data_IF_039264391137
#
_entry.id   IF_039264391137
#
_cell.length_a   1.000
_cell.length_b   1.000
_cell.length_c   1.000
_cell.angle_alpha   90.00
_cell.angle_beta   90.00
_cell.angle_gamma   90.00
#
_symmetry.space_group_name_H-M   'P 1'
#
loop_
_entity.id
_entity.type
_entity.pdbx_description
1 polymer ?
#
# COMPACT_ATOMS: atom_id res chain seq x y z
N UNK A 1 1.69 23.69 7.44
CA UNK A 1 2.52 21.94 8.05
C UNK A 1 1.87 21.29 6.54
N UNK A 2 0.75 21.80 5.71
CA UNK A 2 0.14 21.13 4.71
C UNK A 2 0.95 20.71 3.53
N UNK A 3 2.21 21.53 3.03
CA UNK A 3 3.14 20.80 2.10
C UNK A 3 4.68 20.66 2.58
N UNK A 4 4.54 19.90 3.72
CA UNK A 4 5.49 19.63 4.29
C UNK A 4 5.09 17.72 3.82
N UNK A 5 3.78 17.55 4.61
CA UNK A 5 2.53 16.04 4.79
C UNK A 5 2.97 16.07 3.78
N UNK A 6 2.39 16.44 2.97
CA UNK A 6 2.00 16.14 1.27
C UNK A 6 3.17 15.90 0.35
N UNK A 7 4.29 16.49 0.51
CA UNK A 7 5.81 16.54 0.23
C UNK A 7 6.40 14.96 0.65
N UNK A 8 5.91 14.74 2.30
CA UNK A 8 6.27 13.70 2.76
C UNK A 8 5.80 12.41 2.20
N UNK A 9 4.76 12.55 2.29
CA UNK A 9 3.53 11.03 1.63
C UNK A 9 4.05 10.59 0.19
N UNK A 10 4.07 11.61 -0.99
CA UNK A 10 4.20 11.79 -2.11
C UNK A 10 5.78 11.13 -2.17
N UNK A 11 6.62 11.82 -1.94
CA UNK A 11 8.12 11.01 -1.76
C UNK A 11 8.48 9.98 -0.66
N UNK A 12 8.17 9.46 0.18
CA UNK A 12 7.96 8.45 1.11
C UNK A 12 7.52 7.37 0.41
N UNK A 13 6.53 7.60 -0.06
CA UNK A 13 5.49 6.21 -0.96
C UNK A 13 6.59 6.00 -2.25
N UNK A 14 7.21 7.52 -3.38
CA UNK A 14 7.69 6.93 -4.44
C UNK A 14 9.42 6.45 -4.03
N UNK A 15 10.09 7.18 -2.71
CA UNK A 15 11.40 6.52 -2.74
C UNK A 15 11.49 5.39 -1.67
N UNK A 16 10.43 5.09 -0.75
CA UNK A 16 10.37 3.96 -0.12
C UNK A 16 10.69 2.58 -1.23
N UNK A 17 9.42 2.63 -1.88
CA UNK A 17 8.90 1.75 -3.14
C UNK A 17 10.04 1.33 -4.17
N UNK A 18 11.39 2.65 -4.13
CA UNK A 18 12.34 2.27 -5.25
C UNK A 18 13.41 1.72 -4.56
N UNK A 19 13.09 1.08 -3.07
CA UNK A 19 14.34 0.16 -2.74
C UNK A 19 13.60 -0.93 -1.54
N UNK A 20 12.47 -0.92 -1.61
CA UNK A 20 11.52 -2.25 -1.39
C UNK A 20 11.45 -2.89 -3.04
N UNK A 21 11.63 -4.29 -3.19
CA UNK A 21 12.16 -4.58 -4.38
C UNK A 21 10.23 -4.66 -5.00
N UNK A 22 10.09 -4.38 -6.08
CA UNK A 22 8.72 -4.16 -6.47
C UNK A 22 8.41 -5.83 -7.03
N UNK A 23 8.57 -6.48 -6.76
CA UNK A 23 8.13 -8.03 -6.71
C UNK A 23 6.91 -8.12 -6.36
N UNK A 24 5.69 -8.47 -7.13
CA UNK A 24 4.71 -8.70 -6.52
C UNK A 24 4.68 -10.18 -6.31
N UNK A 25 3.95 -10.96 -5.00
CA UNK A 25 3.92 -12.24 -4.53
C UNK A 25 3.31 -12.88 -5.48
N UNK A 26 3.93 -13.91 -5.63
CA UNK A 26 3.65 -15.05 -6.41
C UNK A 26 2.15 -15.79 -6.43
N UNK A 27 1.19 -15.00 -6.68
CA UNK A 27 -0.08 -15.21 -6.43
C UNK A 27 -0.79 -16.50 -7.55
N UNK A 28 -0.10 -17.48 -7.44
CA UNK A 28 -0.54 -18.70 -8.35
C UNK A 28 -0.79 -19.90 -7.77
N UNK A 29 -1.76 -20.58 -8.12
CA UNK A 29 -1.35 -21.73 -8.07
C UNK A 29 -0.69 -22.78 -8.39
N UNK A 30 -0.74 -24.37 -8.43
CA UNK A 30 0.18 -25.41 -9.47
C UNK A 30 0.10 -25.11 -10.53
N UNK A 31 -1.09 -25.12 -11.13
CA UNK A 31 -1.13 -25.03 -12.74
C UNK A 31 -0.69 -23.47 -13.16
N UNK A 32 -0.58 -22.78 -12.39
CA UNK A 32 0.05 -21.19 -12.48
C UNK A 32 -1.44 -20.19 -12.32
N UNK A 33 -2.40 -20.66 -12.01
CA UNK A 33 -3.35 -20.05 -12.22
C UNK A 33 -3.65 -19.07 -11.23
N UNK A 34 -3.90 -17.60 -11.51
CA UNK A 34 -4.27 -16.52 -10.49
C UNK A 34 -5.20 -17.09 -9.22
N UNK A 35 -4.92 -17.13 -7.96
CA UNK A 35 -5.30 -16.94 -7.08
C UNK A 35 -6.36 -16.15 -6.44
N UNK A 36 -6.18 -15.07 -7.00
CA UNK A 36 -6.99 -13.65 -6.14
C UNK A 36 -8.08 -13.15 -7.25
N UNK A 37 -8.61 -14.32 -7.53
CA UNK A 37 -9.56 -13.80 -8.72
C UNK A 37 -10.77 -12.58 -8.49
N UNK A 38 -10.75 -11.53 -9.06
CA UNK A 38 -11.46 -10.57 -9.16
C UNK A 38 -11.09 -9.69 -8.53
N UNK A 39 -10.04 -9.76 -7.69
CA UNK A 39 -9.26 -8.86 -6.70
C UNK A 39 -8.08 -8.41 -6.98
N UNK A 40 -7.67 -7.33 -6.50
CA UNK A 40 -5.58 -6.73 -6.97
C UNK A 40 -5.01 -6.75 -6.19
N UNK A 41 -5.76 -6.80 -4.69
CA UNK A 41 -4.95 -6.60 -3.28
C UNK A 41 -5.65 -7.59 -2.64
N UNK A 42 -5.45 -8.05 -1.14
CA UNK A 42 -6.27 -8.77 -0.49
C UNK A 42 -7.40 -7.91 -0.37
N UNK A 43 -8.41 -8.91 0.04
CA UNK A 43 -9.59 -8.80 0.27
C UNK A 43 -10.38 -9.65 1.00
N UNK A 44 -11.77 -9.58 1.97
CA UNK A 44 -12.55 -10.33 2.06
C UNK A 44 -12.63 -11.81 1.10
N UNK A 45 -12.85 -11.54 0.31
CA UNK A 45 -13.08 -13.06 -0.58
C UNK A 45 -11.98 -13.50 -1.22
N UNK A 46 -10.01 -12.93 -0.63
CA UNK A 46 -9.18 -13.70 -0.93
C UNK A 46 -9.12 -14.73 -0.15
N UNK A 47 -8.49 -16.01 -0.65
CA UNK A 47 -7.81 -17.18 0.17
C UNK A 47 -6.99 -16.88 0.99
N UNK A 48 -7.05 -17.30 2.19
CA UNK A 48 -5.52 -17.51 3.14
C UNK A 48 -3.88 -17.20 2.49
N UNK A 49 -4.24 -18.61 1.59
CA UNK A 49 -2.86 -18.39 0.96
C UNK A 49 -2.49 -16.85 0.15
N UNK A 50 -3.43 -15.80 -0.26
CA UNK A 50 -3.21 -14.16 -0.63
C UNK A 50 -2.26 -13.68 0.61
N UNK A 51 -3.38 -13.55 1.42
CA UNK A 51 -2.70 -13.52 2.77
C UNK A 51 -0.95 -13.42 3.42
N UNK A 52 -1.11 -14.72 3.26
CA UNK A 52 0.19 -15.22 3.74
C UNK A 52 1.39 -14.92 2.68
N UNK A 53 1.06 -15.00 1.42
CA UNK A 53 2.14 -14.71 0.06
C UNK A 53 2.23 -13.16 0.37
N UNK A 54 1.81 -12.25 0.72
CA UNK A 54 1.70 -10.60 1.13
C UNK A 54 2.78 -10.66 2.19
N UNK A 55 2.06 -11.34 3.47
CA UNK A 55 2.95 -11.20 4.27
C UNK A 55 4.17 -11.54 3.99
N UNK A 56 4.50 -12.41 3.80
CA UNK A 56 5.80 -13.20 3.24
C UNK A 56 6.29 -12.32 2.72
N UNK A 57 6.39 -11.81 1.48
CA UNK A 57 6.69 -11.30 0.12
C UNK A 57 7.36 -9.41 1.37
N UNK A 58 6.63 -9.05 2.16
CA UNK A 58 6.49 -7.72 3.06
C UNK A 58 7.80 -7.93 4.01
N UNK A 59 7.38 -9.38 4.38
CA UNK A 59 8.91 -9.90 5.95
C UNK A 59 10.03 -9.82 5.18
N UNK A 60 10.09 -10.15 3.85
CA UNK A 60 11.58 -10.50 2.68
C UNK A 60 11.98 -9.13 2.31
N UNK A 61 11.47 -7.95 2.33
CA UNK A 61 11.62 -6.83 1.50
C UNK A 61 11.65 -5.97 2.58
N UNK A 62 11.04 -5.94 3.71
CA UNK A 62 11.43 -4.92 5.18
C UNK A 62 12.55 -5.42 5.80
N UNK A 63 12.83 -6.90 5.69
CA UNK A 63 14.00 -7.20 6.61
C UNK A 63 15.21 -7.11 5.97
N UNK A 64 14.89 -7.08 4.15
CA UNK A 64 16.45 -6.64 3.34
C UNK A 64 16.56 -4.66 2.95
N UNK A 65 15.69 -4.54 3.37
CA UNK A 65 16.13 -2.68 3.76
C UNK A 65 16.23 -2.23 4.93
N UNK A 66 15.86 -2.83 6.13
CA UNK A 66 16.59 -2.86 7.82
C UNK A 66 17.91 -3.35 7.77
N UNK A 67 18.42 -4.26 6.69
CA UNK A 67 19.91 -4.91 6.83
C UNK A 67 20.83 -3.90 5.71
N UNK A 68 20.09 -3.53 4.70
CA UNK A 68 20.76 -2.32 4.22
C UNK A 68 20.91 -1.13 4.73
N UNK A 69 19.95 -0.46 5.23
CA UNK A 69 20.35 0.33 6.13
C UNK A 69 21.03 0.70 7.29
N UNK A 70 21.45 -0.83 7.71
CA UNK A 70 22.23 -1.02 8.73
C UNK A 70 23.60 -0.68 8.38
N UNK A 71 23.80 -1.15 7.18
CA UNK A 71 25.19 -1.23 6.50
C UNK A 71 25.63 0.06 6.66
N UNK A 72 24.72 0.84 5.92
CA UNK A 72 24.81 1.89 5.32
C UNK A 72 25.19 3.33 6.56
N UNK A 73 24.30 3.55 7.41
CA UNK A 73 24.28 3.92 8.80
C UNK A 73 25.17 4.04 9.51
N UNK A 74 25.50 5.24 9.88
CA UNK A 74 26.87 5.19 11.26
C UNK A 74 26.14 4.40 12.50
N UNK A 75 27.47 3.21 12.70
CA UNK A 75 27.15 2.70 14.11
C UNK A 75 27.07 4.03 15.25
N UNK A 76 26.41 3.13 16.43
CA UNK A 76 26.54 3.89 17.91
C UNK A 76 25.64 5.38 17.55
N UNK A 77 24.37 5.22 17.32
CA UNK A 77 23.44 6.22 17.12
C UNK A 77 22.99 7.16 15.86
N UNK A 78 23.14 6.59 14.99
CA UNK A 78 22.34 6.60 13.95
C UNK A 78 21.13 6.37 13.92
N UNK A 79 20.11 7.56 13.67
CA UNK A 79 18.82 7.53 13.16
C UNK A 79 18.20 7.60 12.17
N UNK A 80 16.94 6.81 11.98
CA UNK A 80 15.88 6.88 10.87
C UNK A 80 14.58 6.94 11.58
N UNK A 81 14.23 7.88 10.74
CA UNK A 81 12.44 7.97 10.65
C UNK A 81 11.49 7.71 9.12
N UNK A 82 11.02 6.41 9.83
CA UNK A 82 10.14 5.37 8.69
C UNK A 82 8.50 5.76 9.10
N UNK A 83 7.75 6.23 7.71
CA UNK A 83 5.99 6.67 7.76
C UNK A 83 6.10 5.47 6.59
N UNK A 84 5.21 4.44 7.45
CA UNK A 84 4.65 3.70 6.48
C UNK A 84 3.17 3.48 6.53
N UNK A 85 1.96 3.36 5.47
CA UNK A 85 0.33 2.76 5.79
C UNK A 85 0.52 1.87 6.23
N UNK A 86 0.09 1.84 6.97
CA UNK A 86 -0.24 0.41 8.33
C UNK A 86 -2.01 0.45 8.52
N UNK A 87 -1.85 -0.74 9.24
CA UNK A 87 -3.68 -0.91 9.92
C UNK A 87 -3.53 -1.09 11.51
N UNK A 88 -4.55 -0.93 11.96
CA UNK A 88 -4.87 -1.13 13.20
C UNK A 88 -5.23 -2.44 14.07
N UNK A 89 -6.26 -3.35 12.67
CA UNK A 89 -6.51 -4.28 12.94
C UNK A 89 -5.26 -5.33 12.66
N UNK A 90 -5.29 -6.71 13.17
CA UNK A 90 -4.56 -7.98 13.17
C UNK A 90 -4.93 -8.50 11.83
N UNK A 91 -5.92 -8.27 11.78
CA UNK A 91 -6.51 -8.80 10.34
C UNK A 91 -5.97 -8.00 8.99
N UNK A 92 -5.50 -8.42 7.84
CA UNK A 92 -5.00 -8.09 7.29
C UNK A 92 -6.74 -8.02 6.05
N UNK A 93 -7.67 -8.19 6.33
CA UNK A 93 -9.09 -8.65 5.25
C UNK A 93 -9.83 -7.60 5.67
N UNK A 94 -8.87 -6.32 6.84
CA UNK A 94 -10.18 -6.12 7.74
C UNK A 94 -10.20 -4.38 6.89
N UNK A 95 -11.02 -3.35 6.48
CA UNK A 95 -11.52 -2.24 5.79
C UNK A 95 -10.38 -1.40 5.80
N UNK A 96 -9.57 -1.02 6.79
CA UNK A 96 -8.55 -0.10 7.36
C UNK A 96 -7.36 -0.56 6.78
N UNK A 97 -7.44 -1.94 6.03
CA UNK A 97 -6.14 -2.48 5.13
C UNK A 97 -5.85 -2.12 3.74
N UNK A 98 -7.36 -2.13 3.23
CA UNK A 98 -7.32 -2.16 1.76
C UNK A 98 -8.34 -1.35 1.28
N UNK A 99 -9.06 -0.21 1.06
CA UNK A 99 -10.16 0.64 0.86
C UNK A 99 -9.73 1.28 -0.55
N UNK A 100 -8.64 1.91 -0.56
CA UNK A 100 -8.23 2.30 -2.03
C UNK A 100 -8.52 0.82 -3.54
N UNK A 101 -8.02 -0.07 -3.19
CA UNK A 101 -7.77 -1.25 -3.57
C UNK A 101 -9.29 -1.84 -4.07
N UNK A 102 -9.92 -2.10 -3.29
CA UNK A 102 -11.69 -2.28 -3.66
C UNK A 102 -12.31 -1.62 -4.84
N UNK A 103 -11.95 0.40 -4.66
CA UNK A 103 -12.47 0.68 -5.28
C UNK A 103 -12.13 0.59 -6.91
N UNK A 104 -10.43 0.18 -7.03
CA UNK A 104 -9.83 0.04 -8.06
C UNK A 104 -10.16 -1.42 -8.59
N UNK A 105 -10.35 -2.33 -7.78
CA UNK A 105 -10.57 -4.12 -7.91
C UNK A 105 -12.37 -3.56 -8.68
N UNK A 106 -13.19 -2.69 -8.21
CA UNK A 106 -14.47 -2.78 -8.53
C UNK A 106 -14.33 -1.62 -9.84
N UNK A 107 -13.94 -0.66 -10.10
CA UNK A 107 -13.68 -0.03 -11.37
C UNK A 107 -12.76 -0.72 -12.33
N UNK A 108 -11.82 -1.51 -12.18
CA UNK A 108 -11.88 -2.40 -13.29
C UNK A 108 -12.44 -3.51 -13.95
N UNK A 109 -13.52 -4.06 -12.89
CA UNK A 109 -14.28 -4.81 -12.72
C UNK A 109 -15.83 -4.71 -13.99
N UNK A 110 -15.83 -2.98 -13.69
CA UNK A 110 -16.78 -2.49 -14.62
C UNK A 110 -16.25 -2.44 -15.65
N UNK A 111 -14.60 -2.45 -16.02
CA UNK A 111 -14.37 -2.25 -17.29
C UNK A 111 -14.16 -3.14 -18.29
N UNK A 112 -14.36 -4.92 -17.23
CA UNK A 112 -14.20 -5.70 -17.76
C UNK A 112 -15.82 -5.99 -18.04
N UNK A 113 -16.87 -5.64 -17.70
CA UNK A 113 -18.28 -5.75 -17.63
C UNK A 113 -18.19 -4.95 -19.18
N UNK A 114 -17.58 -3.98 -19.63
CA UNK A 114 -17.74 -3.18 -20.55
C UNK A 114 -16.84 -3.92 -21.80
N UNK A 115 -16.38 -4.76 -21.68
CA UNK A 115 -15.35 -5.62 -22.88
C UNK A 115 -14.04 -4.55 -22.89
N UNK A 116 -13.64 -3.23 -22.09
CA UNK A 116 -12.57 -3.06 -22.23
C UNK A 116 -11.09 -3.80 -22.00
N UNK A 117 -11.31 -4.17 -21.10
CA UNK A 117 -10.44 -4.92 -20.12
C UNK A 117 -10.59 -6.74 -20.16
N UNK A 118 -9.92 -7.70 -20.48
CA UNK A 118 -10.23 -9.21 -20.34
C UNK A 118 -10.55 -9.48 -18.74
N UNK A 119 -10.89 -10.39 -18.89
CA UNK A 119 -11.37 -11.06 -17.00
C UNK A 119 -9.61 -11.35 -16.43
N UNK A 120 -9.22 -12.17 -17.42
CA UNK A 120 -7.52 -12.82 -17.38
C UNK A 120 -6.98 -11.48 -17.06
N UNK A 121 -6.70 -10.42 -17.49
CA UNK A 121 -6.17 -9.22 -17.05
C UNK A 121 -6.22 -8.65 -15.82
N UNK A 122 -7.55 -8.89 -15.17
CA UNK A 122 -8.00 -8.10 -13.62
C UNK A 122 -7.54 -9.37 -13.32
N UNK A 123 -7.88 -10.73 -13.27
CA UNK A 123 -7.46 -11.74 -12.23
C UNK A 123 -5.52 -12.08 -12.39
N UNK A 124 -4.90 -12.06 -13.14
CA UNK A 124 -3.75 -11.45 -13.27
C UNK A 124 -2.56 -10.66 -12.73
N UNK A 125 -3.28 -9.40 -12.02
CA UNK A 125 -2.90 -7.98 -11.46
C UNK A 125 -3.40 -8.10 -10.37
N UNK A 126 -1.85 -8.00 -9.10
CA UNK A 126 -1.94 -8.50 -7.77
C UNK A 126 -0.86 -6.79 -7.87
N UNK A 127 -1.40 -5.65 -6.90
CA UNK A 127 -0.68 -4.44 -6.34
C UNK A 127 0.64 -5.34 -5.87
N UNK A 128 2.12 -4.00 -6.11
CA UNK A 128 2.78 -4.78 -5.14
C UNK A 128 3.39 -3.95 -3.86
N UNK A 129 1.99 -3.62 -3.13
CA UNK A 129 1.74 -3.15 -1.84
C UNK A 129 1.53 -4.05 -0.68
N UNK A 130 1.76 -3.72 0.60
CA UNK A 130 1.39 -4.53 1.70
C UNK A 130 1.15 -3.22 2.76
N UNK A 131 0.16 -2.98 3.54
CA UNK A 131 -0.38 -2.50 4.75
C UNK A 131 -0.02 -3.03 5.93
N UNK A 132 1.46 -3.51 6.70
CA UNK A 132 1.61 -4.14 7.97
C UNK A 132 0.80 -3.35 8.75
N UNK A 133 0.32 -4.04 9.92
CA UNK A 133 0.32 -3.81 11.54
C UNK A 133 1.32 -3.21 11.78
N UNK A 134 0.99 -2.75 13.65
CA UNK A 134 2.34 -2.05 13.85
C UNK A 134 3.05 -3.44 14.64
N UNK A 135 1.96 -4.28 15.17
CA UNK A 135 3.09 -5.53 15.36
C UNK A 135 4.18 -6.49 14.74
N UNK A 136 3.96 -6.55 13.00
CA UNK A 136 4.20 -7.10 11.87
C UNK A 136 5.88 -5.94 11.58
N UNK A 137 5.25 -4.87 12.18
CA UNK A 137 6.33 -4.16 11.59
C UNK A 137 8.19 -4.12 12.81
N UNK A 138 6.82 -4.21 14.03
CA UNK A 138 7.63 -4.19 15.53
C UNK A 138 8.38 -5.71 15.31
N UNK A 139 7.42 -7.10 15.04
CA UNK A 139 8.20 -8.15 15.42
C UNK A 139 9.58 -8.28 14.13
N UNK A 140 9.05 -7.96 12.83
CA UNK A 140 10.30 -7.96 12.01
C UNK A 140 11.55 -7.04 12.33
N UNK A 141 11.38 -5.60 12.83
CA UNK A 141 12.87 -4.76 13.65
C UNK A 141 13.28 -6.26 14.61
N UNK A 142 12.86 -6.32 15.47
CA UNK A 142 13.34 -6.84 16.57
C UNK A 142 13.77 -8.44 15.93
N UNK A 143 13.64 -9.27 15.00
CA UNK A 143 13.65 -10.20 14.13
C UNK A 143 15.34 -10.03 13.42
N UNK A 144 15.02 -9.16 12.79
CA UNK A 144 16.47 -8.39 12.37
C UNK A 144 17.66 -8.23 13.23
N UNK A 145 17.21 -6.72 13.97
CA UNK A 145 17.71 -7.20 15.14
C UNK A 145 19.00 -5.51 15.07
N UNK A 146 19.05 -4.71 13.78
CA UNK A 146 20.57 -3.67 14.08
C UNK A 146 19.71 -2.66 14.70
N UNK A 147 18.53 -2.59 14.67
CA UNK A 147 18.07 -1.22 15.39
C UNK A 147 17.29 -1.31 16.51
N UNK A 148 17.39 -0.46 17.27
CA UNK A 148 16.52 -0.32 18.90
C UNK A 148 14.99 0.77 17.52
N UNK A 149 13.89 0.27 18.31
CA UNK A 149 13.25 1.12 18.33
C UNK A 149 13.26 2.11 19.58
N UNK A 150 13.51 3.35 18.83
CA UNK A 150 13.16 4.55 19.94
C UNK A 150 11.72 5.56 20.34
N UNK A 151 10.95 5.02 19.21
CA UNK A 151 9.42 5.93 18.95
C UNK A 151 8.95 4.63 18.18
N UNK A 152 7.70 4.18 18.65
CA UNK A 152 6.83 3.21 17.51
C UNK A 152 5.47 4.06 17.84
N UNK A 153 4.55 4.54 16.81
CA UNK A 153 3.27 4.87 16.86
C UNK A 153 2.65 5.25 15.65
N UNK A 154 1.30 4.59 16.03
CA UNK A 154 0.42 5.17 15.09
C UNK A 154 -0.78 6.46 15.00
N UNK A 155 -1.07 6.67 13.73
CA UNK A 155 -1.85 8.01 13.51
C UNK A 155 -2.63 7.81 12.36
N UNK A 156 -3.87 8.25 12.18
CA UNK A 156 -4.75 8.29 10.96
C UNK A 156 -5.18 9.81 10.43
N UNK A 157 -5.03 9.63 9.12
CA UNK A 157 -5.51 10.88 8.43
C UNK A 157 -6.80 10.59 7.93
N UNK A 158 -7.82 11.51 7.94
CA UNK A 158 -9.11 11.59 6.98
C UNK A 158 -8.95 11.57 5.96
N UNK A 159 -9.58 11.08 5.61
CA UNK A 159 -10.01 10.63 3.67
C UNK A 159 -10.64 12.21 3.13
N UNK A 160 -10.61 12.94 2.30
CA UNK A 160 -10.81 14.20 2.62
C UNK A 160 -10.64 15.17 3.25
N UNK A 161 -9.24 15.27 4.22
CA UNK A 161 -9.24 16.48 5.41
C UNK A 161 -8.54 17.50 4.21
N UNK A 162 -9.99 18.63 4.10
CA UNK A 162 -10.01 19.67 3.00
C UNK A 162 -8.58 20.29 3.22
N UNK A 163 -7.75 20.12 4.42
CA UNK A 163 -6.04 20.61 4.24
C UNK A 163 -4.98 20.00 3.74
N UNK A 164 -6.05 18.84 3.30
CA UNK A 164 -4.61 17.51 2.56
C UNK A 164 -5.56 17.97 0.92
N UNK A 165 -6.38 17.06 1.09
CA UNK A 165 -7.07 17.07 -0.14
C UNK A 165 -8.56 18.01 -0.34
N UNK A 166 -8.31 18.76 -0.63
CA UNK A 166 -9.37 20.05 -1.18
C UNK A 166 -10.70 19.69 -1.52
N UNK A 167 -11.11 17.92 -1.91
CA UNK A 167 -11.72 17.48 -2.91
C UNK A 167 -12.07 15.99 -2.96
N UNK A 168 -13.01 15.39 -3.54
CA UNK A 168 -12.71 14.08 -3.87
C UNK A 168 -11.98 13.94 -5.02
N UNK A 169 -11.98 14.89 -5.82
CA UNK A 169 -10.65 14.68 -7.54
C UNK A 169 -10.15 14.98 -6.79
N UNK A 170 -9.52 16.09 -6.33
CA UNK A 170 -7.88 16.05 -5.79
C UNK A 170 -7.62 14.86 -5.24
N UNK A 171 -8.20 13.90 -3.99
CA UNK A 171 -7.82 12.62 -3.42
C UNK A 171 -7.49 11.27 -5.13
N UNK A 172 -8.92 11.44 -5.50
CA UNK A 172 -8.24 10.30 -6.56
C UNK A 172 -7.38 10.75 -7.54
N UNK A 173 -6.78 12.28 -7.86
CA UNK A 173 -5.80 12.57 -8.63
C UNK A 173 -4.33 12.33 -8.04
N UNK A 174 -4.66 12.20 -6.72
CA UNK A 174 -3.06 11.51 -5.60
C UNK A 174 -3.19 10.51 -6.17
N UNK A 175 -4.14 9.69 -5.91
CA UNK A 175 -4.19 8.20 -6.36
C UNK A 175 -3.39 7.71 -7.70
N UNK A 176 -3.93 8.41 -8.77
CA UNK A 176 -3.42 7.97 -10.17
C UNK A 176 -1.91 8.84 -10.18
N UNK A 177 -1.45 9.46 -9.07
CA UNK A 177 0.37 9.94 -9.20
C UNK A 177 0.74 8.75 -8.91
N UNK A 178 0.51 7.75 -8.06
CA UNK A 178 1.29 6.83 -7.58
C UNK A 178 1.36 5.51 -8.27
N UNK A 179 -0.37 4.86 -8.50
CA UNK A 179 -0.78 4.44 -9.52
C UNK A 179 -0.78 3.81 -10.95
N UNK A 180 -0.99 4.89 -11.53
CA UNK A 180 -0.50 5.21 -12.81
C UNK A 180 0.24 4.64 -13.43
N UNK A 181 1.62 4.05 -13.48
CA UNK A 181 2.63 3.86 -13.61
C UNK A 181 2.67 2.22 -13.91
N UNK A 182 1.89 1.36 -12.88
CA UNK A 182 1.80 -0.12 -12.36
C UNK A 182 0.33 -0.44 -13.71
N UNK A 183 -0.17 0.46 -13.52
CA UNK A 183 -1.72 0.25 -14.28
C UNK A 183 -1.47 0.74 -15.74
N UNK A 184 -0.74 1.65 -16.33
CA UNK A 184 -0.36 1.49 -17.46
C UNK A 184 0.36 0.59 -17.83
N UNK A 185 1.84 -0.20 -17.26
CA UNK A 185 2.25 -1.14 -17.53
C UNK A 185 1.24 -2.34 -17.80
N UNK A 186 0.77 -2.88 -16.94
CA UNK A 186 -0.12 -3.98 -16.46
C UNK A 186 -1.43 -4.03 -17.81
N UNK A 187 -2.33 -3.30 -17.71
CA UNK A 187 -3.54 -2.49 -18.57
C UNK A 187 -3.20 -1.99 -19.72
N UNK A 188 -2.10 -1.23 -20.09
CA UNK A 188 -1.91 -0.05 -21.00
C UNK A 188 -2.20 1.01 -20.99
N UNK A 189 -1.34 2.15 -21.44
CA UNK A 189 -1.80 3.68 -21.41
C UNK A 189 -3.64 3.57 -22.12
N UNK A 190 -3.85 3.28 -22.70
CA UNK A 190 -5.04 3.35 -23.48
C UNK A 190 -6.23 3.31 -22.62
N UNK A 191 -6.30 2.84 -21.42
CA UNK A 191 -7.44 2.61 -20.55
C UNK A 191 -7.62 3.41 -19.43
N UNK A 192 -5.98 4.29 -18.93
CA UNK A 192 -5.99 5.34 -18.40
C UNK A 192 -6.77 6.09 -18.11
N UNK A 193 -7.61 6.90 -18.92
CA UNK A 193 -8.38 7.82 -18.72
C UNK A 193 -9.94 7.41 -18.23
N UNK A 194 -10.42 6.19 -19.09
CA UNK A 194 -11.86 5.40 -18.68
C UNK A 194 -11.73 5.07 -17.25
N UNK A 195 -10.70 3.98 -16.80
CA UNK A 195 -10.50 3.69 -15.18
C UNK A 195 -10.27 4.88 -14.39
N UNK A 196 -9.45 5.76 -14.77
CA UNK A 196 -9.28 6.88 -13.50
C UNK A 196 -10.40 7.85 -13.46
N UNK A 197 -11.90 7.79 -14.68
CA UNK A 197 -12.59 8.74 -14.38
C UNK A 197 -13.96 7.56 -13.75
N UNK A 198 -13.72 6.45 -13.83
CA UNK A 198 -14.61 5.95 -13.01
C UNK A 198 -14.70 5.48 -11.85
N UNK A 199 -12.79 5.46 -11.12
CA UNK A 199 -12.35 5.34 -9.77
C UNK A 199 -12.79 6.90 -9.55
N UNK A 200 -13.14 7.65 -10.19
CA UNK A 200 -13.17 9.18 -9.30
C UNK A 200 -14.51 9.45 -9.24
N UNK A 201 -15.64 8.72 -10.01
CA UNK A 201 -16.65 8.91 -9.81
C UNK A 201 -17.09 7.87 -8.34
N UNK A 202 -16.15 6.86 -8.23
CA UNK A 202 -16.57 6.18 -7.22
C UNK A 202 -16.27 6.79 -5.82
N UNK A 203 -15.02 7.45 -5.70
CA UNK A 203 -14.49 8.37 -4.79
C UNK A 203 -15.67 9.56 -4.61
N UNK A 204 -16.00 9.67 -5.61
CA UNK A 204 -17.09 10.79 -5.27
C UNK A 204 -18.66 10.50 -4.59
N UNK A 205 -19.04 9.24 -4.95
CA UNK A 205 -20.32 8.47 -4.45
C UNK A 205 -19.92 8.07 -3.13
N UNK A 206 -18.49 7.43 -2.44
CA UNK A 206 -18.52 7.16 -1.40
C UNK A 206 -18.19 8.52 -0.64
N UNK A 207 -17.46 9.47 -0.95
CA UNK A 207 -17.13 10.58 0.15
C UNK A 207 -19.03 11.43 0.00
N UNK A 208 -19.52 11.00 -0.27
CA UNK A 208 -20.95 11.68 -0.56
C UNK A 208 -22.11 10.69 0.59
N UNK A 209 -21.70 9.13 0.34
CA UNK A 209 -22.64 8.17 1.24
C UNK A 209 -21.89 8.13 2.23
N UNK A 210 -20.76 8.68 3.09
CA UNK A 210 -20.15 8.25 4.38
C UNK A 210 -20.77 9.89 5.23
N UNK A 211 -21.09 9.09 6.71
CA UNK A 211 -20.79 9.99 8.14
C UNK A 211 -19.94 10.74 8.28
N UNK A 212 -18.95 9.61 8.11
CA UNK A 212 -17.56 10.24 8.66
C UNK A 212 -16.53 9.89 7.87
N UNK A 213 -15.94 10.67 8.29
CA UNK A 213 -14.50 10.50 6.66
C UNK A 213 -13.88 8.84 6.91
N UNK A 214 -13.35 8.28 6.05
CA UNK A 214 -12.39 7.15 6.30
C UNK A 214 -11.06 7.70 6.71
N UNK A 215 -10.76 6.94 7.16
CA UNK A 215 -8.73 7.19 7.56
C UNK A 215 -7.68 5.98 7.20
N UNK A 216 -6.66 7.04 6.55
CA UNK A 216 -5.81 6.26 6.56
C UNK A 216 -4.71 6.34 8.20
N UNK A 217 -4.58 5.34 8.09
CA UNK A 217 -3.57 4.99 9.04
C UNK A 217 -2.08 4.71 8.67
N UNK A 218 -1.40 5.48 9.72
CA UNK A 218 0.02 5.74 9.49
C UNK A 218 0.64 4.88 10.83
N UNK A 219 1.97 4.10 10.14
CA UNK A 219 2.94 3.66 11.54
C UNK A 219 4.04 5.14 11.34
N UNK A 220 4.38 5.80 12.22
CA UNK A 220 5.62 6.07 12.34
C UNK A 220 6.58 5.19 13.44
N UNK A 221 7.52 5.13 12.64
CA UNK A 221 9.03 4.35 13.55
C UNK A 221 10.40 5.00 13.35
N UNK A 222 10.90 5.17 14.66
CA UNK A 222 12.05 5.85 14.76
C UNK A 222 13.29 5.10 15.26
N UNK A 223 13.81 4.68 14.36
CA UNK A 223 15.09 3.58 15.02
C UNK A 223 16.34 4.16 15.20
N UNK A 224 17.28 3.44 15.85
CA UNK A 224 18.13 3.65 16.65
C UNK A 224 19.73 2.63 16.53
N UNK A 225 20.39 3.21 15.47
CA UNK A 225 21.22 1.89 14.80
C UNK A 225 21.90 1.37 16.42
N UNK A 226 22.00 0.55 16.45
CA UNK A 226 22.61 -0.75 17.80
C UNK A 226 24.00 -0.74 17.45
N UNK A 227 24.86 -1.11 18.39
CA UNK A 227 26.16 -1.87 18.05
C UNK A 227 26.15 -3.14 17.56
N UNK A 228 26.83 -3.37 16.75
CA UNK A 228 26.76 -4.60 16.14
C UNK A 228 28.19 -5.38 17.57
N UNK A 229 27.41 -6.56 17.60
CA UNK A 229 28.33 -7.39 18.57
C UNK A 229 29.28 -7.91 17.94
#
# INVERSE_FOLDING_TARGET
>A
MSEFCQALVTNLLQNANKKLNEKVPELRDEERLPINKGKIYISKTSPPAVCEAYLAQFQQDFSLFLKSRAQEMVPYGGRAILVLHGRLSADPTSEDSYTPWELFAEAISHLVSKGLIDEERLDSFDVPYYTPSQEEVKELIDKEGSFAVDLMETFAIDIGDKDIWSNATSYANNIRSFTEPMISHHFGVKILDELYGEITDLIIQDFASQTEPDKIINIVVVLKRKKNR
#
